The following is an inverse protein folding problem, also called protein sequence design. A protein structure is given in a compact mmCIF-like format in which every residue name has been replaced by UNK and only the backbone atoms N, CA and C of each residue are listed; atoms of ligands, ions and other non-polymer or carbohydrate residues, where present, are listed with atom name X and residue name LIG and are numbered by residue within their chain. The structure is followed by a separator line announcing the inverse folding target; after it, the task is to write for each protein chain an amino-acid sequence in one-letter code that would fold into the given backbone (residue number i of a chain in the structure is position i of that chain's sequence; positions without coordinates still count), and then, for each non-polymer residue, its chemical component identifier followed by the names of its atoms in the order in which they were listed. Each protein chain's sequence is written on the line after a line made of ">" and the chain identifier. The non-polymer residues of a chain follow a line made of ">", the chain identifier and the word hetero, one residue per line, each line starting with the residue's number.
data_IF_332225521222
#
_entry.id   IF_332225521222
#
_cell.length_a   1.000
_cell.length_b   1.000
_cell.length_c   1.000
_cell.angle_alpha   90.00
_cell.angle_beta   90.00
_cell.angle_gamma   90.00
#
_symmetry.space_group_name_H-M   'P 1'
#
loop_
_entity.id
_entity.type
_entity.pdbx_description
1 polymer ?
#
# COMPACT_ATOMS: atom_id res chain seq x y z
N UNK A 1 -11.96 23.65 -17.23
CA UNK A 1 -11.82 24.77 -16.22
C UNK A 1 -12.89 25.31 -15.04
N UNK A 2 -13.59 25.52 -15.65
CA UNK A 2 -14.56 26.07 -15.08
C UNK A 2 -15.77 25.56 -14.06
N UNK A 3 -15.83 24.38 -14.79
CA UNK A 3 -16.50 22.55 -14.65
C UNK A 3 -16.10 22.42 -13.21
N UNK A 4 -14.42 22.20 -13.08
CA UNK A 4 -13.60 21.35 -12.43
C UNK A 4 -13.27 22.38 -10.67
N UNK A 5 -12.96 23.83 -11.38
CA UNK A 5 -13.18 24.41 -10.24
C UNK A 5 -14.93 24.65 -9.36
N UNK A 6 -15.45 24.42 -10.13
CA UNK A 6 -17.11 24.49 -9.33
C UNK A 6 -16.95 23.12 -8.75
N UNK A 7 -16.93 21.84 -9.41
CA UNK A 7 -16.83 20.58 -8.92
C UNK A 7 -15.97 20.65 -7.00
N UNK A 8 -14.58 21.53 -7.45
CA UNK A 8 -13.97 21.54 -6.15
C UNK A 8 -14.33 22.14 -5.06
N UNK A 9 -15.09 23.25 -5.57
CA UNK A 9 -16.04 24.31 -4.66
C UNK A 9 -17.16 23.56 -3.76
N UNK A 10 -18.09 22.70 -4.57
CA UNK A 10 -18.80 21.96 -4.38
C UNK A 10 -18.48 20.91 -3.53
N UNK A 11 -17.66 20.24 -3.61
CA UNK A 11 -17.38 19.53 -2.67
C UNK A 11 -16.36 19.34 -1.34
N UNK A 12 -15.26 21.00 -1.74
CA UNK A 12 -14.85 21.30 -0.14
C UNK A 12 -16.11 22.13 0.45
N UNK A 13 -17.36 22.86 0.10
CA UNK A 13 -18.22 23.33 1.09
C UNK A 13 -18.71 21.78 1.63
N UNK A 14 -19.28 20.92 1.02
CA UNK A 14 -19.84 19.90 1.42
C UNK A 14 -18.66 19.65 2.54
N UNK A 15 -17.31 18.95 2.82
CA UNK A 15 -16.65 18.47 3.85
C UNK A 15 -16.55 19.63 4.76
N UNK A 16 -16.50 21.03 4.43
CA UNK A 16 -16.12 22.07 5.62
C UNK A 16 -17.26 21.79 6.03
N UNK A 17 -18.72 21.70 5.77
CA UNK A 17 -20.32 21.63 6.19
C UNK A 17 -20.28 20.51 7.38
N UNK A 18 -19.65 19.64 7.16
CA UNK A 18 -19.41 18.39 8.06
C UNK A 18 -18.62 18.22 9.47
N UNK A 19 -18.36 19.52 9.68
CA UNK A 19 -17.81 19.57 10.76
C UNK A 19 -16.93 21.31 11.30
N UNK A 20 -16.77 22.10 12.35
CA UNK A 20 -16.14 23.08 12.58
C UNK A 20 -14.55 22.27 13.12
N UNK A 21 -14.45 21.18 13.67
CA UNK A 21 -12.85 21.48 13.21
C UNK A 21 -12.70 20.36 12.50
N UNK A 22 -11.35 19.54 12.06
CA UNK A 22 -10.89 18.83 11.56
C UNK A 22 -10.97 17.40 11.83
N UNK A 23 -10.96 16.95 12.82
CA UNK A 23 -11.52 15.67 13.25
C UNK A 23 -12.88 15.63 13.40
N UNK A 24 -14.14 16.52 13.51
CA UNK A 24 -15.31 16.43 13.14
C UNK A 24 -15.63 16.26 12.05
N UNK A 25 -14.71 16.99 11.41
CA UNK A 25 -14.77 16.52 9.57
C UNK A 25 -14.44 15.31 9.31
N UNK A 26 -13.76 14.67 9.87
CA UNK A 26 -13.36 13.28 9.23
C UNK A 26 -14.07 12.66 10.48
N UNK A 27 -14.58 12.52 11.35
CA UNK A 27 -15.75 11.78 11.94
C UNK A 27 -16.96 11.75 11.47
N UNK A 28 -17.33 12.98 10.84
CA UNK A 28 -18.94 13.16 10.33
C UNK A 28 -19.08 12.56 8.61
N UNK A 29 -17.60 12.07 8.14
CA UNK A 29 -17.75 11.92 6.94
C UNK A 29 -17.79 10.19 6.57
N UNK A 30 -19.11 9.81 6.32
CA UNK A 30 -19.27 8.24 6.25
C UNK A 30 -18.61 7.96 4.92
N UNK A 31 -17.47 6.87 5.54
CA UNK A 31 -16.74 6.05 4.63
C UNK A 31 -15.59 7.17 3.72
N UNK A 32 -15.11 8.53 4.14
CA UNK A 32 -14.23 9.12 3.71
C UNK A 32 -15.00 9.93 2.40
N UNK A 33 -16.45 9.92 1.90
CA UNK A 33 -16.83 9.72 0.68
C UNK A 33 -16.29 12.07 0.90
N UNK A 34 -16.56 12.37 0.79
CA UNK A 34 -16.82 13.87 1.42
C UNK A 34 -14.99 14.13 0.75
N UNK A 35 -14.18 13.81 1.57
CA UNK A 35 -12.80 14.23 1.76
C UNK A 35 -12.59 13.23 0.18
N UNK A 36 -13.08 12.18 -0.01
CA UNK A 36 -12.50 11.69 -1.40
C UNK A 36 -12.91 12.48 -2.76
N UNK A 37 -14.29 13.07 -2.28
CA UNK A 37 -14.62 14.15 -3.94
C UNK A 37 -13.79 15.05 -3.73
N UNK A 38 -13.20 15.53 -2.20
CA UNK A 38 -12.34 16.99 -2.73
C UNK A 38 -10.92 16.39 -3.17
N UNK A 39 -10.46 15.76 -2.70
CA UNK A 39 -9.23 14.64 -3.32
C UNK A 39 -9.35 14.52 -4.96
N UNK A 40 -10.19 14.23 -5.47
CA UNK A 40 -10.68 13.90 -6.74
C UNK A 40 -10.64 15.10 -7.53
N UNK A 41 -11.76 16.19 -7.23
CA UNK A 41 -11.62 17.27 -7.36
C UNK A 41 -10.53 17.94 -7.94
N UNK A 42 -9.52 18.16 -6.96
CA UNK A 42 -8.05 18.99 -6.94
C UNK A 42 -7.73 18.43 -7.77
N UNK A 43 -7.37 17.38 -7.71
CA UNK A 43 -6.46 16.40 -8.70
C UNK A 43 -7.21 16.73 -10.26
N UNK A 44 -8.35 16.72 -10.47
CA UNK A 44 -8.75 17.12 -12.28
C UNK A 44 -8.72 18.49 -12.27
N UNK A 45 -8.39 19.53 -11.05
CA UNK A 45 -8.91 20.80 -10.95
C UNK A 45 -6.84 21.05 -11.57
N UNK A 46 -5.90 20.28 -10.65
CA UNK A 46 -4.74 20.84 -10.95
C UNK A 46 -4.03 20.45 -12.62
N UNK A 47 -4.48 19.12 -12.70
CA UNK A 47 -4.27 18.46 -14.33
C UNK A 47 -4.94 19.36 -15.10
N UNK A 48 -6.04 20.25 -15.23
CA UNK A 48 -6.59 21.15 -15.77
C UNK A 48 -5.88 22.89 -15.89
N UNK A 49 -5.54 23.15 -14.74
CA UNK A 49 -4.67 24.20 -14.25
C UNK A 49 -3.15 23.79 -15.20
N UNK A 50 -2.49 22.81 -15.33
CA UNK A 50 -1.32 22.43 -15.88
C UNK A 50 -1.82 22.36 -17.18
N UNK A 51 -2.53 21.65 -17.97
CA UNK A 51 -2.64 21.72 -19.17
C UNK A 51 -3.07 23.33 -20.16
N UNK A 52 -3.72 23.90 -19.23
CA UNK A 52 -3.97 25.49 -19.19
C UNK A 52 -2.71 25.95 -19.13
N UNK A 53 -1.75 25.93 -18.71
CA UNK A 53 -0.43 26.60 -18.28
C UNK A 53 0.56 26.57 -19.58
N UNK A 54 0.63 24.93 -19.84
CA UNK A 54 1.11 24.67 -21.22
C UNK A 54 0.09 25.37 -22.47
N UNK A 55 -0.89 25.29 -22.61
CA UNK A 55 -1.64 25.52 -24.01
C UNK A 55 -1.42 27.52 -23.89
N UNK A 56 -1.10 28.12 -22.58
CA UNK A 56 -0.40 28.98 -23.17
C UNK A 56 0.64 29.53 -23.14
N UNK A 57 1.59 28.75 -22.55
CA UNK A 57 3.43 28.83 -23.25
C UNK A 57 2.99 28.48 -25.01
N UNK A 58 1.94 28.08 -25.71
CA UNK A 58 2.42 27.89 -26.91
C UNK A 58 1.39 28.85 -27.97
N UNK A 59 0.70 29.77 -27.31
CA UNK A 59 0.42 30.47 -27.62
C UNK A 59 0.59 32.01 -28.57
N UNK A 60 0.00 32.24 -29.39
CA UNK A 60 0.92 34.18 -29.70
C UNK A 60 0.40 34.78 -28.59
N UNK A 61 1.32 36.18 -28.53
CA UNK A 61 0.64 36.67 -27.36
C UNK A 61 -0.45 37.85 -27.74
N UNK A 62 -1.16 37.84 -28.80
CA UNK A 62 -2.46 38.79 -28.97
C UNK A 62 -3.84 37.53 -28.50
N UNK A 63 -3.47 35.89 -28.95
CA UNK A 63 -4.23 35.14 -28.10
C UNK A 63 -3.92 34.97 -26.74
N UNK A 64 -3.08 35.03 -26.22
CA UNK A 64 -2.44 34.69 -24.55
C UNK A 64 -3.68 36.02 -23.92
N UNK A 65 -3.37 37.53 -24.71
CA UNK A 65 -4.31 38.32 -24.21
C UNK A 65 -6.03 38.06 -23.64
N UNK A 66 -6.12 37.63 -24.75
CA UNK A 66 -7.92 37.42 -25.09
C UNK A 66 -7.84 36.15 -23.78
N UNK A 67 -7.15 34.95 -23.76
CA UNK A 67 -7.38 33.77 -23.53
C UNK A 67 -6.82 34.12 -21.46
N UNK A 68 -6.03 34.59 -21.44
CA UNK A 68 -5.79 35.82 -19.59
C UNK A 68 -7.00 36.45 -19.46
N UNK A 69 -7.36 37.51 -20.58
CA UNK A 69 -8.72 37.73 -19.82
C UNK A 69 -10.09 37.19 -19.49
N UNK A 70 -10.12 36.54 -20.08
CA UNK A 70 -11.13 35.41 -19.59
C UNK A 70 -11.69 34.66 -18.65
N UNK A 71 -10.24 34.02 -18.39
CA UNK A 71 -10.51 31.96 -17.20
C UNK A 71 -9.33 32.64 -16.63
N UNK A 72 -7.94 32.95 -16.46
CA UNK A 72 -7.05 32.58 -16.00
C UNK A 72 -7.27 33.03 -14.55
N UNK A 73 -6.52 34.41 -14.29
CA UNK A 73 -6.26 34.43 -13.31
C UNK A 73 -6.81 34.32 -11.65
N UNK A 74 -8.16 34.48 -11.96
CA UNK A 74 -9.28 34.63 -10.78
C UNK A 74 -9.04 33.05 -10.35
N UNK A 75 -9.88 32.34 -10.94
CA UNK A 75 -9.78 31.26 -10.62
C UNK A 75 -8.61 30.36 -10.38
N UNK A 76 -7.56 30.39 -11.13
CA UNK A 76 -6.36 30.08 -10.49
C UNK A 76 -5.96 30.49 -9.45
N UNK A 77 -6.00 31.78 -9.12
CA UNK A 77 -5.45 32.07 -7.24
C UNK A 77 -6.34 31.85 -6.60
N UNK A 78 -7.99 31.44 -6.78
CA UNK A 78 -8.98 31.05 -5.74
C UNK A 78 -8.61 29.59 -5.49
N UNK A 79 -8.25 28.88 -6.70
CA UNK A 79 -8.34 27.65 -6.58
C UNK A 79 -6.82 27.20 -5.70
N UNK A 80 -5.37 28.14 -5.86
CA UNK A 80 -4.44 27.72 -5.41
C UNK A 80 -4.63 28.39 -3.61
N UNK A 81 -5.43 29.50 -3.41
CA UNK A 81 -5.86 29.79 -2.12
C UNK A 81 -6.70 28.75 -1.46
N UNK A 82 -7.45 27.73 -2.04
CA UNK A 82 -8.42 27.03 -1.74
C UNK A 82 -7.98 26.08 -1.35
N UNK A 83 -6.76 25.24 -1.96
CA UNK A 83 -5.81 23.91 -2.16
C UNK A 83 -4.78 24.38 -0.58
N UNK A 84 -4.81 25.80 -0.14
CA UNK A 84 -4.06 26.17 0.84
C UNK A 84 -4.49 26.72 1.87
N UNK A 85 -6.14 26.39 1.86
CA UNK A 85 -6.95 26.52 3.04
C UNK A 85 -6.18 25.29 4.17
N UNK A 86 -6.29 26.06 5.84
CA UNK A 86 -5.46 25.32 6.23
C UNK A 86 -6.67 24.27 7.11
N UNK A 87 -7.73 24.72 7.14
CA UNK A 87 -8.94 23.18 7.74
C UNK A 87 -8.67 22.09 6.66
N UNK A 88 -8.58 22.08 5.63
CA UNK A 88 -8.09 21.38 4.36
C UNK A 88 -7.43 20.23 4.66
N UNK A 89 -6.06 21.27 5.00
CA UNK A 89 -4.79 20.73 5.21
C UNK A 89 -4.84 19.82 6.34
N UNK A 90 -5.26 20.88 7.77
CA UNK A 90 -5.20 19.52 8.63
C UNK A 90 -5.99 18.55 8.87
N UNK A 91 -7.48 19.21 7.97
CA UNK A 91 -8.20 17.17 7.63
C UNK A 91 -7.00 16.10 6.87
N UNK A 92 -6.65 16.98 6.11
CA UNK A 92 -5.95 15.52 5.63
C UNK A 92 -4.24 15.32 6.46
N UNK A 93 -3.71 16.05 7.08
CA UNK A 93 -2.78 15.74 8.17
C UNK A 93 -2.82 14.58 9.02
N UNK A 94 -4.39 14.93 9.51
CA UNK A 94 -5.18 14.01 10.47
C UNK A 94 -5.13 13.00 9.83
N UNK A 95 -5.98 12.83 8.47
CA UNK A 95 -5.96 11.52 7.47
C UNK A 95 -4.87 10.58 7.36
N UNK A 96 -3.60 11.48 7.18
CA UNK A 96 -2.33 10.75 7.13
C UNK A 96 -1.58 10.24 8.37
N UNK A 97 -2.50 11.06 9.58
CA UNK A 97 -1.50 10.44 10.74
C UNK A 97 -2.38 9.09 10.90
N UNK A 98 -3.45 9.06 11.10
CA UNK A 98 -4.72 8.10 10.94
C UNK A 98 -4.17 6.68 9.93
N UNK A 99 -3.61 6.56 9.08
CA UNK A 99 -3.68 5.75 7.95
C UNK A 99 -1.59 4.75 8.60
N UNK A 100 -0.88 6.55 8.71
CA UNK A 100 0.18 6.13 9.05
C UNK A 100 0.30 4.84 10.60
N UNK A 101 -0.86 5.62 12.03
CA UNK A 101 -0.90 5.10 12.92
C UNK A 101 -1.25 3.50 12.80
N UNK A 102 -2.04 3.04 11.47
CA UNK A 102 -3.27 1.69 11.33
C UNK A 102 -1.89 0.98 10.63
N UNK A 103 -1.22 1.43 9.64
CA UNK A 103 -0.15 0.62 8.96
C UNK A 103 1.24 0.38 10.29
N UNK A 104 1.42 1.24 10.91
CA UNK A 104 2.61 1.01 12.16
C UNK A 104 1.85 -0.31 12.98
N UNK A 105 0.85 -0.36 13.43
CA UNK A 105 0.30 -1.04 14.65
C UNK A 105 0.22 -2.46 13.66
N UNK A 106 -0.69 -2.43 12.57
CA UNK A 106 -0.08 -3.55 11.77
C UNK A 106 1.38 -4.34 11.10
N UNK A 107 1.62 -3.32 11.26
CA UNK A 107 3.17 -3.77 10.68
C UNK A 107 3.62 -4.36 12.18
N UNK A 108 3.50 -4.01 13.20
CA UNK A 108 4.32 -4.50 14.52
C UNK A 108 3.68 -5.50 14.97
N UNK A 109 2.23 -5.80 14.85
CA UNK A 109 1.86 -6.83 15.36
C UNK A 109 2.03 -8.07 14.20
N UNK A 110 2.25 -7.66 13.05
CA UNK A 110 2.96 -8.83 11.93
C UNK A 110 4.29 -9.13 12.45
N UNK A 111 4.85 -8.42 12.80
CA UNK A 111 6.39 -8.38 13.42
C UNK A 111 6.61 -9.20 14.61
N UNK A 112 5.44 -8.95 15.54
CA UNK A 112 5.73 -10.00 16.85
C UNK A 112 4.92 -11.60 16.26
N UNK A 113 3.94 -11.77 15.26
CA UNK A 113 3.60 -12.87 14.94
C UNK A 113 4.15 -14.03 14.61
N UNK A 114 5.53 -13.02 13.53
CA UNK A 114 6.56 -13.58 12.52
C UNK A 114 7.77 -14.06 13.17
N UNK A 115 7.80 -13.56 14.26
CA UNK A 115 9.31 -13.80 15.26
C UNK A 115 10.51 -13.76 14.52
N UNK A 116 11.01 -12.38 14.37
CA UNK A 116 12.29 -12.35 13.32
C UNK A 116 12.52 -13.22 11.78
N UNK A 117 10.64 -12.73 11.05
CA UNK A 117 10.72 -13.52 9.70
C UNK A 117 11.60 -12.48 9.08
N UNK A 118 12.87 -12.96 8.31
CA UNK A 118 14.30 -11.65 7.55
C UNK A 118 15.24 -12.67 7.47
N UNK A 119 16.35 -11.92 7.26
CA UNK A 119 17.36 -12.19 7.22
C UNK A 119 18.58 -11.31 8.17
N UNK A 120 17.98 -10.50 8.49
CA UNK A 120 18.52 -8.57 9.08
C UNK A 120 19.00 -9.39 10.71
N UNK A 121 18.31 -10.37 11.12
CA UNK A 121 18.22 -10.77 12.48
C UNK A 121 19.29 -12.14 12.77
N UNK A 122 19.94 -11.56 13.66
CA UNK A 122 20.22 -13.59 14.39
C UNK A 122 19.27 -14.34 15.04
N UNK A 123 18.17 -13.74 15.16
CA UNK A 123 17.16 -14.52 15.70
C UNK A 123 16.16 -14.92 14.61
N UNK A 124 16.43 -14.83 13.69
CA UNK A 124 15.70 -14.90 11.90
C UNK A 124 15.87 -16.33 11.95
N UNK A 125 15.32 -17.52 11.96
CA UNK A 125 15.59 -18.59 11.11
C UNK A 125 16.22 -18.78 9.71
N UNK A 126 16.41 -17.69 8.83
CA UNK A 126 16.88 -17.96 7.51
C UNK A 126 18.22 -17.31 8.08
N UNK A 127 18.57 -16.98 8.91
CA UNK A 127 20.07 -16.25 9.24
C UNK A 127 20.74 -17.50 10.35
N UNK A 128 19.88 -18.77 10.42
CA UNK A 128 20.30 -20.16 10.81
C UNK A 128 20.64 -20.84 9.73
N UNK A 129 20.08 -20.82 8.44
CA UNK A 129 20.32 -21.41 7.17
C UNK A 129 21.42 -21.15 6.57
N UNK A 130 22.63 -21.88 6.61
CA UNK A 130 24.19 -21.61 6.04
C UNK A 130 23.58 -21.59 4.13
N UNK A 131 24.27 -21.04 3.63
CA UNK A 131 23.97 -20.66 1.85
C UNK A 131 23.76 -22.03 1.26
N UNK A 132 25.15 -23.41 1.98
CA UNK A 132 24.98 -24.68 1.35
C UNK A 132 24.45 -25.85 2.20
N UNK A 133 23.37 -24.98 2.66
CA UNK A 133 22.21 -25.64 3.82
C UNK A 133 21.91 -26.74 3.07
N UNK A 134 21.81 -28.09 3.10
CA UNK A 134 20.74 -29.15 2.54
C UNK A 134 19.45 -29.01 2.87
N UNK A 135 18.59 -29.79 2.14
CA UNK A 135 17.00 -29.61 2.17
C UNK A 135 16.38 -30.06 3.32
N UNK A 136 17.24 -31.46 4.16
CA UNK A 136 16.87 -31.95 5.54
C UNK A 136 17.19 -31.25 6.38
N UNK A 137 18.20 -30.10 6.60
CA UNK A 137 18.79 -29.18 7.27
C UNK A 137 17.76 -27.97 7.18
N UNK A 138 17.34 -27.24 6.06
CA UNK A 138 16.61 -26.27 6.21
C UNK A 138 14.90 -26.71 6.85
N UNK A 139 14.48 -28.03 6.39
CA UNK A 139 13.28 -28.38 6.65
C UNK A 139 13.37 -28.88 8.05
N UNK A 140 14.44 -29.45 9.03
CA UNK A 140 14.49 -29.21 10.54
C UNK A 140 14.69 -28.40 10.95
N UNK A 141 14.80 -26.89 10.65
CA UNK A 141 15.39 -25.46 11.32
C UNK A 141 13.55 -24.87 11.15
N UNK A 142 12.85 -25.47 9.72
CA UNK A 142 11.29 -24.86 9.86
C UNK A 142 10.61 -25.53 10.64
N UNK A 143 10.69 -27.15 10.73
CA UNK A 143 9.90 -27.42 11.88
C UNK A 143 10.16 -26.84 13.39
N UNK A 144 11.54 -26.64 13.89
CA UNK A 144 11.71 -26.04 15.21
C UNK A 144 11.07 -24.76 15.09
N UNK A 145 10.79 -24.14 14.32
CA UNK A 145 10.67 -22.60 13.82
C UNK A 145 9.63 -21.50 13.50
N UNK A 146 8.97 -22.50 11.78
CA UNK A 146 7.41 -22.08 11.78
C UNK A 146 6.64 -22.60 12.17
N UNK A 147 6.50 -23.97 12.21
CA UNK A 147 5.64 -24.77 13.03
C UNK A 147 5.29 -24.27 14.33
N UNK A 148 6.20 -23.16 15.34
CA UNK A 148 5.77 -22.62 16.16
C UNK A 148 4.51 -21.11 15.89
N UNK A 149 4.79 -20.30 14.77
CA UNK A 149 4.06 -19.85 14.18
C UNK A 149 2.39 -19.97 14.64
N UNK A 150 1.75 -19.16 14.76
CA UNK A 150 -0.06 -18.70 14.49
C UNK A 150 0.42 -18.67 12.99
N UNK A 151 0.00 -19.46 11.86
CA UNK A 151 -0.12 -19.10 10.37
C UNK A 151 -1.58 -18.41 10.49
N UNK A 152 -3.36 -18.61 11.48
CA UNK A 152 -4.09 -18.40 11.02
C UNK A 152 -3.92 -16.77 11.04
N UNK A 153 -3.24 -16.12 12.74
CA UNK A 153 -3.48 -15.14 13.07
C UNK A 153 -2.35 -14.12 12.22
N UNK A 154 -1.16 -14.43 11.56
CA UNK A 154 -0.50 -13.99 10.65
C UNK A 154 -0.88 -13.75 9.43
N UNK A 155 -1.77 -15.03 8.78
CA UNK A 155 -2.99 -14.61 7.58
C UNK A 155 -3.53 -13.34 8.04
N UNK A 156 -4.66 -13.60 8.73
CA UNK A 156 -5.35 -12.56 9.11
C UNK A 156 -4.61 -10.95 9.11
N UNK A 157 -3.93 -10.96 9.52
CA UNK A 157 -2.81 -9.72 9.90
C UNK A 157 -2.31 -9.14 8.48
N UNK A 158 -1.71 -10.04 7.59
CA UNK A 158 -1.30 -9.96 6.31
C UNK A 158 -2.46 -8.94 5.32
N UNK A 159 -3.46 -10.29 5.61
CA UNK A 159 -4.58 -9.31 4.94
C UNK A 159 -5.19 -8.60 5.03
N UNK A 160 -5.26 -7.90 6.26
CA UNK A 160 -5.37 -6.62 7.19
C UNK A 160 -4.60 -5.45 6.32
N UNK A 161 -3.35 -6.00 6.64
CA UNK A 161 -1.87 -4.93 6.54
C UNK A 161 -2.23 -4.62 4.77
N UNK A 162 -2.81 -5.76 3.48
CA UNK A 162 -3.06 -5.40 2.22
C UNK A 162 -4.39 -4.60 2.68
N UNK A 163 -5.01 -4.68 2.91
CA UNK A 163 -6.26 -3.72 2.55
C UNK A 163 -5.96 -2.05 2.96
N UNK A 164 -4.86 -2.27 4.37
CA UNK A 164 -4.70 -0.78 5.14
C UNK A 164 -3.62 -0.24 3.62
N UNK A 165 -2.56 -1.07 3.36
CA UNK A 165 -1.78 -0.48 2.47
C UNK A 165 -2.41 0.05 0.73
N UNK A 166 -3.48 -0.71 0.41
CA UNK A 166 -4.35 -0.45 -0.77
C UNK A 166 -5.65 1.11 -0.41
N UNK A 167 -5.96 0.95 0.79
CA UNK A 167 -6.35 2.15 1.16
C UNK A 167 -5.25 3.08 1.36
N UNK A 168 -4.23 3.35 1.42
CA UNK A 168 -3.27 4.60 1.67
C UNK A 168 -3.00 4.89 0.25
N UNK A 169 -2.45 3.94 -0.30
CA UNK A 169 -1.95 4.02 -1.84
C UNK A 169 -3.37 5.03 -2.63
N UNK A 170 -4.14 3.97 -2.22
CA UNK A 170 -5.58 5.02 -2.97
C UNK A 170 -5.52 6.43 -2.63
N UNK A 171 -5.30 6.33 -1.29
CA UNK A 171 -5.54 8.01 -0.45
C UNK A 171 -4.53 8.75 -1.53
N UNK A 172 -2.93 8.42 -1.20
CA UNK A 172 -2.03 8.74 -2.14
C UNK A 172 -2.04 9.41 -3.67
N UNK A 173 -2.93 8.30 -4.33
CA UNK A 173 -3.29 8.71 -5.32
C UNK A 173 -4.61 9.37 -6.09
N UNK A 174 -5.25 9.51 -5.09
CA UNK A 174 -6.32 10.52 -5.18
C UNK A 174 -5.89 12.39 -4.68
N UNK A 175 -5.05 11.72 -4.22
CA UNK A 175 -4.39 13.25 -3.66
C UNK A 175 -3.11 14.34 -4.46
N UNK A 176 -3.82 15.75 -4.80
CA UNK A 176 -2.60 16.29 -5.58
C UNK A 176 -1.29 16.69 -4.26
N UNK A 177 -1.58 16.61 -3.08
CA UNK A 177 -0.82 17.16 -1.86
C UNK A 177 0.55 15.81 -1.67
N UNK A 178 1.80 16.42 -1.55
CA UNK A 178 2.46 15.69 -1.39
C UNK A 178 2.66 15.16 -0.33
N UNK A 179 3.07 13.91 0.13
CA UNK A 179 2.70 12.54 1.00
C UNK A 179 4.12 12.30 1.23
N UNK A 180 5.09 12.81 1.25
CA UNK A 180 6.26 11.63 1.16
C UNK A 180 7.00 11.05 2.35
N UNK A 181 6.17 10.98 3.58
CA UNK A 181 6.25 10.46 4.75
C UNK A 181 5.35 9.43 4.52
N UNK A 182 4.10 9.49 4.05
CA UNK A 182 3.14 8.52 4.04
C UNK A 182 3.81 7.35 3.19
N UNK A 183 4.08 7.83 1.84
CA UNK A 183 4.88 7.56 0.46
C UNK A 183 5.93 6.25 0.83
N UNK A 184 6.90 6.94 1.61
CA UNK A 184 8.14 5.96 2.44
C UNK A 184 7.07 5.05 2.99
N UNK A 185 6.47 5.53 4.07
CA UNK A 185 5.94 4.25 4.84
C UNK A 185 4.99 2.83 3.99
N UNK A 186 4.35 3.67 3.54
CA UNK A 186 3.26 2.52 2.21
C UNK A 186 4.54 1.61 1.92
N UNK A 187 6.05 2.35 1.29
CA UNK A 187 7.23 1.12 1.15
C UNK A 187 7.42 0.28 1.95
N UNK A 188 7.83 0.67 2.96
CA UNK A 188 8.16 -0.30 3.98
C UNK A 188 7.10 -1.17 4.75
N UNK A 189 5.87 -0.71 4.91
CA UNK A 189 5.18 -1.65 4.86
C UNK A 189 4.81 -2.45 3.83
N UNK A 190 4.82 -1.82 2.61
CA UNK A 190 4.89 -3.22 1.30
C UNK A 190 5.70 -4.51 1.77
N UNK A 191 6.95 -3.93 2.28
CA UNK A 191 8.35 -4.61 2.76
C UNK A 191 7.64 -6.36 3.75
N UNK A 192 7.10 -5.58 4.78
CA UNK A 192 6.44 -6.16 5.69
C UNK A 192 5.79 -7.29 5.47
N UNK A 193 4.49 -6.78 4.44
CA UNK A 193 3.82 -7.48 3.71
C UNK A 193 3.94 -8.85 2.87
N UNK A 194 5.47 -8.34 1.99
CA UNK A 194 5.70 -9.07 0.92
C UNK A 194 6.71 -9.94 1.52
N UNK A 195 7.24 -10.25 2.87
CA UNK A 195 7.49 -10.83 3.69
C UNK A 195 6.66 -11.73 4.67
N UNK A 196 6.10 -11.40 5.23
CA UNK A 196 4.61 -12.22 5.50
C UNK A 196 4.20 -13.41 4.59
N UNK A 197 4.13 -12.51 3.48
CA UNK A 197 3.79 -13.85 2.07
C UNK A 197 4.47 -14.91 1.80
N UNK A 198 6.24 -14.65 1.77
CA UNK A 198 7.02 -15.35 1.49
C UNK A 198 7.28 -16.23 2.79
N UNK A 199 6.94 -16.13 4.06
CA UNK A 199 6.83 -16.60 4.67
C UNK A 199 5.75 -17.53 5.31
N UNK A 200 4.74 -17.34 4.77
CA UNK A 200 3.63 -18.22 4.47
C UNK A 200 4.06 -19.15 3.35
N UNK A 201 4.14 -18.83 2.68
CA UNK A 201 5.08 -19.64 1.18
C UNK A 201 5.67 -20.90 1.74
N UNK A 202 6.66 -20.23 2.47
CA UNK A 202 7.94 -21.31 3.00
C UNK A 202 7.57 -22.06 3.92
N UNK A 203 6.70 -22.14 4.63
CA UNK A 203 5.50 -22.76 5.72
C UNK A 203 4.84 -23.98 4.89
N UNK A 204 3.91 -23.66 3.84
CA UNK A 204 3.14 -24.57 3.01
C UNK A 204 3.79 -25.44 2.26
N UNK A 205 5.32 -24.94 1.95
CA UNK A 205 6.65 -25.66 1.08
C UNK A 205 7.11 -26.92 1.86
N UNK A 206 7.40 -26.38 2.93
CA UNK A 206 8.13 -27.17 4.00
C UNK A 206 7.50 -28.38 4.30
N UNK A 207 6.15 -27.69 5.09
CA UNK A 207 4.52 -28.71 5.86
C UNK A 207 4.52 -30.07 4.40
N UNK A 208 4.48 -28.73 3.12
CA UNK A 208 4.15 -30.27 1.95
C UNK A 208 5.49 -31.22 1.75
N UNK A 209 6.79 -30.82 1.76
CA UNK A 209 7.90 -31.59 1.81
C UNK A 209 7.84 -32.76 3.17
N UNK A 210 7.79 -32.09 3.87
CA UNK A 210 8.06 -33.01 4.95
C UNK A 210 6.67 -34.43 5.12
N UNK A 211 5.87 -33.71 4.61
CA UNK A 211 4.57 -34.34 4.53
C UNK A 211 4.54 -35.68 4.03
N UNK A 212 4.67 -36.92 4.54
CA UNK A 212 4.81 -38.17 3.84
C UNK A 212 3.26 -38.87 3.86
N UNK A 213 1.97 -38.24 3.69
CA UNK A 213 1.04 -38.65 3.88
C UNK A 213 -0.16 -38.18 2.65
N UNK A 214 -1.11 -38.01 2.14
CA UNK A 214 -1.84 -37.92 0.93
C UNK A 214 -1.17 -37.01 -0.16
N UNK A 215 -0.64 -37.81 -0.90
CA UNK A 215 0.26 -37.19 -2.11
C UNK A 215 -0.59 -36.49 -3.11
N UNK A 216 -2.18 -36.39 -3.03
CA UNK A 216 -2.76 -35.21 -4.14
C UNK A 216 -2.86 -34.42 -3.01
N UNK A 217 -3.07 -34.35 -1.43
CA UNK A 217 -2.69 -32.72 -0.87
C UNK A 217 -1.88 -32.39 -1.11
N UNK A 218 -0.68 -32.91 -0.97
CA UNK A 218 1.04 -32.35 -1.10
C UNK A 218 1.22 -31.84 -2.45
N UNK A 219 0.83 -32.42 -3.27
CA UNK A 219 0.68 -31.89 -4.89
C UNK A 219 0.49 -30.32 -5.06
N UNK A 220 -1.28 -30.36 -4.26
CA UNK A 220 -2.20 -29.03 -4.60
C UNK A 220 -1.56 -28.23 -3.83
N UNK A 221 -0.84 -28.06 -2.30
CA UNK A 221 0.00 -26.94 -1.62
C UNK A 221 1.00 -26.88 -2.53
N UNK A 222 1.59 -27.65 -2.93
CA UNK A 222 3.13 -27.31 -3.40
C UNK A 222 2.56 -26.37 -5.05
N UNK A 223 1.39 -27.09 -5.43
CA UNK A 223 1.19 -25.88 -7.46
C UNK A 223 0.65 -24.99 -6.75
N UNK A 224 -0.09 -24.99 -5.56
CA UNK A 224 -0.59 -23.32 -5.49
C UNK A 224 0.63 -22.46 -4.92
N UNK A 225 1.22 -22.85 -4.17
CA UNK A 225 2.71 -21.83 -3.74
C UNK A 225 3.82 -21.68 -5.20
N UNK A 226 4.12 -22.71 -5.84
CA UNK A 226 4.37 -22.73 -7.31
C UNK A 226 3.77 -21.60 -7.97
N UNK A 227 2.27 -21.51 -7.95
CA UNK A 227 1.83 -20.97 -8.70
C UNK A 227 1.48 -19.32 -8.38
N UNK A 228 1.90 -19.32 -6.90
CA UNK A 228 1.73 -17.38 -6.59
C UNK A 228 2.92 -17.29 -6.60
N UNK A 229 4.04 -17.61 -6.55
CA UNK A 229 5.55 -17.84 -7.03
C UNK A 229 5.72 -17.22 -8.35
N UNK A 230 4.99 -17.55 -9.45
CA UNK A 230 5.14 -17.30 -10.86
C UNK A 230 4.50 -16.49 -11.05
N UNK A 231 3.02 -16.46 -10.51
CA UNK A 231 2.35 -15.16 -10.39
C UNK A 231 2.78 -14.12 -9.63
N UNK A 232 3.67 -13.83 -9.40
CA UNK A 232 4.55 -12.79 -8.31
C UNK A 232 3.79 -12.04 -7.28
N UNK A 233 2.79 -12.93 -6.85
CA UNK A 233 2.16 -12.92 -5.92
C UNK A 233 3.01 -13.21 -4.69
N UNK A 234 3.87 -14.09 -4.68
CA UNK A 234 5.50 -14.03 -3.63
C UNK A 234 6.41 -13.78 -4.53
N UNK A 235 7.44 -12.87 -4.16
CA UNK A 235 8.67 -12.35 -4.82
C UNK A 235 9.97 -14.04 -4.75
N UNK A 236 10.46 -14.61 -5.57
CA UNK A 236 10.65 -15.79 -5.47
C UNK A 236 12.44 -15.60 -4.94
N UNK A 237 12.90 -14.15 -5.20
CA UNK A 237 14.22 -13.91 -4.24
C UNK A 237 13.67 -13.80 -2.98
N UNK A 238 12.53 -13.95 -2.37
CA UNK A 238 12.26 -13.95 -0.87
C UNK A 238 11.73 -15.31 -0.04
N UNK A 239 12.17 -16.22 -1.00
CA UNK A 239 11.99 -17.80 -0.78
C UNK A 239 12.86 -18.45 -0.99
N UNK A 240 13.79 -19.38 -0.09
CA UNK A 240 14.83 -20.11 0.05
C UNK A 240 14.96 -21.38 -1.17
N UNK A 241 15.93 -20.99 -1.91
CA UNK A 241 16.47 -21.37 -2.96
C UNK A 241 15.77 -23.04 -3.28
N UNK A 242 16.55 -23.81 -1.52
CA UNK A 242 16.40 -25.39 -1.49
C UNK A 242 14.59 -25.54 -1.86
N UNK A 243 14.31 -24.89 -0.67
CA UNK A 243 12.65 -25.42 -1.03
C UNK A 243 12.25 -24.94 -2.11
N UNK A 244 12.08 -24.17 -2.95
CA UNK A 244 11.91 -23.99 -4.34
C UNK A 244 11.78 -24.93 -5.40
N UNK A 245 13.47 -24.59 -5.29
CA UNK A 245 14.26 -26.59 -5.93
C UNK A 245 13.39 -27.86 -6.00
N UNK A 246 12.84 -28.05 -4.45
CA UNK A 246 12.44 -29.36 -3.96
C UNK A 246 10.68 -28.99 -4.78
N UNK A 247 10.46 -28.28 -4.35
CA UNK A 247 8.80 -28.37 -4.81
C UNK A 247 8.66 -28.49 -5.94
N UNK A 248 9.79 -27.93 -7.17
CA UNK A 248 10.21 -28.11 -8.84
C UNK A 248 10.30 -29.65 -9.06
N UNK A 249 11.03 -30.09 -8.57
CA UNK A 249 10.84 -31.58 -8.24
C UNK A 249 9.99 -32.38 -8.49
N UNK A 250 8.73 -32.33 -7.22
CA UNK A 250 7.18 -32.79 -6.73
C UNK A 250 6.68 -32.70 -7.92
N UNK A 251 6.51 -31.57 -8.86
CA UNK A 251 5.39 -31.38 -9.67
C UNK A 251 5.82 -31.88 -11.85
N UNK A 252 7.41 -32.45 -11.46
CA UNK A 252 7.62 -33.06 -12.65
C UNK A 252 7.83 -34.69 -13.15
#
# INVERSE_FOLDING_TARGET
>A
MITHTSDFLAAFVALMDSGETAEARLTGDVGMARLDAVLKASKKMDKSMTAAAKATTEMSPELSEKYNAVMFFDCQAFCAAAMRNTDLQDTIELRVAALTATLTELCVDIAKCTKNYGNQTEESWKYCIKEDATLEEVLSIAANTIDGIDGKETLRLSDALAEALETAKTFVDKSVFQHTNLIEFIGRAQVTQDSAKALRCEALLSFALQSSGNKQRRLAIVRSQLGDVSGKAVKESLVLPQLLAAARQEVK
#
